data_IF_220909111058
#
_entry.id   IF_220909111058
#
_cell.length_a   1.000
_cell.length_b   1.000
_cell.length_c   1.000
_cell.angle_alpha   90.00
_cell.angle_beta   90.00
_cell.angle_gamma   90.00
#
_symmetry.space_group_name_H-M   'P 1'
#
loop_
_entity.id
_entity.type
_entity.pdbx_description
1 polymer ?
#
# COMPACT_ATOMS: atom_id res chain seq x y z
N UNK A 1 5.34 20.08 4.50
CA UNK A 1 4.14 19.30 4.96
C UNK A 1 3.15 18.68 4.14
N UNK A 2 2.53 19.15 2.98
CA UNK A 2 1.82 18.86 1.91
C UNK A 2 2.73 17.26 1.30
N UNK A 3 3.91 17.65 0.96
CA UNK A 3 4.76 16.30 0.19
C UNK A 3 4.90 15.40 1.52
N UNK A 4 4.65 15.41 2.56
CA UNK A 4 4.64 14.39 4.02
C UNK A 4 3.36 13.89 3.73
N UNK A 5 2.14 14.87 3.81
CA UNK A 5 0.91 14.22 3.70
C UNK A 5 0.62 13.26 2.30
N UNK A 6 1.48 13.48 1.40
CA UNK A 6 1.55 12.87 0.03
C UNK A 6 1.82 11.60 0.01
N UNK A 7 2.98 11.12 0.78
CA UNK A 7 4.05 10.53 0.77
C UNK A 7 3.40 9.06 2.15
N UNK A 8 2.52 9.54 2.45
CA UNK A 8 1.62 8.69 3.88
C UNK A 8 0.41 7.98 3.07
N UNK A 9 -0.26 9.35 2.35
CA UNK A 9 -1.71 8.82 1.30
C UNK A 9 -1.07 7.94 0.66
N UNK A 10 -0.18 8.37 -0.51
CA UNK A 10 0.29 7.39 -1.13
C UNK A 10 1.06 6.04 -0.97
N UNK A 11 1.26 5.75 -0.09
CA UNK A 11 1.61 4.48 0.45
C UNK A 11 0.71 3.81 1.19
N UNK A 12 -0.23 4.58 1.70
CA UNK A 12 -1.64 3.62 2.11
C UNK A 12 -2.79 3.30 1.30
N UNK A 13 -2.63 4.15 0.26
CA UNK A 13 -3.09 3.99 -0.94
C UNK A 13 -2.63 2.30 -1.92
N UNK A 14 -1.29 2.72 -1.68
CA UNK A 14 -0.58 1.25 -2.89
C UNK A 14 -0.90 0.55 -3.63
N UNK A 15 -0.96 -0.41 -3.25
CA UNK A 15 -1.50 -1.84 -4.16
C UNK A 15 -2.71 -2.29 -3.98
N UNK A 16 -3.48 -1.47 -2.73
CA UNK A 16 -4.87 -1.37 -2.67
C UNK A 16 -5.77 -0.64 -3.68
N UNK A 17 -5.66 -0.01 -4.33
CA UNK A 17 -6.40 0.23 -5.40
C UNK A 17 -6.63 -0.69 -6.46
N UNK A 18 -5.74 -1.86 -6.37
CA UNK A 18 -5.90 -2.79 -7.51
C UNK A 18 -6.66 -3.61 -6.81
N UNK A 19 -6.65 -4.07 -5.49
CA UNK A 19 -6.93 -4.89 -5.07
C UNK A 19 -8.69 -5.07 -5.08
N UNK A 20 -9.22 -4.05 -4.55
CA UNK A 20 -10.43 -3.26 -4.35
C UNK A 20 -11.89 -3.44 -5.65
N UNK A 21 -10.89 -3.46 -6.40
CA UNK A 21 -11.86 -3.32 -7.44
C UNK A 21 -11.88 -4.86 -8.07
N UNK A 22 -10.82 -5.69 -7.96
CA UNK A 22 -10.63 -7.36 -8.10
C UNK A 22 -11.73 -7.80 -7.33
N UNK A 23 -11.81 -7.29 -5.82
CA UNK A 23 -12.54 -7.80 -4.67
C UNK A 23 -13.96 -7.29 -5.29
N UNK A 24 -14.40 -6.21 -5.80
CA UNK A 24 -15.75 -6.14 -6.34
C UNK A 24 -16.67 -7.31 -6.99
N UNK A 25 -15.50 -7.68 -7.91
CA UNK A 25 -15.83 -8.61 -9.31
C UNK A 25 -15.74 -10.03 -8.44
N UNK A 26 -16.19 -10.44 -7.10
CA UNK A 26 -15.84 -11.77 -6.62
C UNK A 26 -16.64 -11.81 -5.33
N UNK A 27 -17.13 -10.75 -5.15
CA UNK A 27 -18.19 -10.21 -3.82
C UNK A 27 -19.03 -9.45 -3.81
N UNK A 28 -20.05 -9.58 -2.99
CA UNK A 28 -21.08 -8.20 -3.22
C UNK A 28 -20.50 -7.33 -2.65
N UNK A 29 -21.24 -5.97 -3.22
CA UNK A 29 -20.85 -4.90 -2.76
C UNK A 29 -20.64 -3.94 -1.48
N UNK A 30 -22.12 -4.84 -0.64
CA UNK A 30 -21.67 -4.40 0.90
C UNK A 30 -20.76 -5.30 1.70
N UNK A 31 -20.17 -6.89 0.94
CA UNK A 31 -19.14 -7.22 2.08
C UNK A 31 -18.23 -6.45 1.74
N UNK A 32 -17.87 -6.02 0.40
CA UNK A 32 -16.20 -5.23 0.22
C UNK A 32 -16.28 -3.97 0.95
N UNK A 33 -17.35 -3.57 1.19
CA UNK A 33 -17.50 -2.46 1.84
C UNK A 33 -17.01 -2.30 3.56
N UNK A 34 -17.77 -3.10 4.06
CA UNK A 34 -17.19 -4.01 5.16
C UNK A 34 -16.04 -4.23 5.08
N UNK A 35 -15.28 -5.25 3.83
CA UNK A 35 -13.69 -5.66 4.14
C UNK A 35 -12.92 -4.24 4.30
N UNK A 36 -13.41 -3.11 3.70
CA UNK A 36 -12.41 -2.09 3.09
C UNK A 36 -12.65 -1.50 5.18
N UNK A 37 -13.83 -1.38 5.22
CA UNK A 37 -13.90 -1.00 6.59
C UNK A 37 -12.93 -1.56 7.59
N UNK A 38 -13.05 -3.31 8.04
CA UNK A 38 -12.67 -3.52 8.86
C UNK A 38 -11.15 -3.48 8.78
N UNK A 39 -10.63 -3.53 7.41
CA UNK A 39 -9.05 -2.88 6.78
C UNK A 39 -8.54 -2.03 7.00
N UNK A 40 -9.50 -1.04 7.28
CA UNK A 40 -8.91 0.40 6.88
C UNK A 40 -8.35 0.90 8.93
N UNK A 41 -9.76 0.19 9.54
CA UNK A 41 -9.34 0.21 11.30
C UNK A 41 -8.68 -0.23 12.06
N UNK A 42 -7.94 -1.81 10.99
CA UNK A 42 -6.98 -2.46 11.49
C UNK A 42 -5.57 -1.30 11.17
N UNK A 43 -5.61 -1.23 9.62
CA UNK A 43 -4.35 -0.72 9.11
C UNK A 43 -4.10 0.76 10.26
N UNK A 44 -5.19 1.82 10.69
CA UNK A 44 -5.20 3.22 11.34
C UNK A 44 -4.25 2.06 12.86
N UNK A 45 -5.02 1.67 13.48
CA UNK A 45 -4.33 1.15 15.04
C UNK A 45 -3.47 0.71 14.45
N UNK A 46 -2.67 -0.30 13.35
CA UNK A 46 -1.15 0.04 13.46
C UNK A 46 -0.24 1.07 12.84
N UNK A 47 -1.14 1.94 12.28
CA UNK A 47 -0.13 3.32 11.82
C UNK A 47 -0.21 4.07 13.46
N UNK A 48 -1.19 4.01 14.12
CA UNK A 48 -0.84 4.71 15.33
C UNK A 48 -0.01 3.70 16.30
N UNK A 49 0.08 2.70 16.48
CA UNK A 49 1.01 2.16 17.32
C UNK A 49 2.62 2.43 16.98
N UNK A 50 2.58 2.42 15.65
CA UNK A 50 4.16 2.65 14.98
C UNK A 50 4.54 4.19 14.65
N UNK A 51 3.56 5.04 15.26
CA UNK A 51 3.47 6.23 15.36
C UNK A 51 3.48 6.81 16.94
N UNK A 52 3.20 6.17 17.21
CA UNK A 52 3.36 6.24 19.29
C UNK A 52 4.85 5.47 19.54
N UNK A 53 5.11 4.66 18.99
CA UNK A 53 6.80 3.65 19.34
C UNK A 53 7.49 5.02 18.56
N UNK A 54 7.68 5.12 17.62
CA UNK A 54 8.06 6.44 16.97
C UNK A 54 8.32 7.69 17.61
N UNK A 55 7.60 8.30 18.24
CA UNK A 55 7.38 9.48 19.13
C UNK A 55 8.31 9.21 20.38
N UNK A 56 8.09 7.97 21.47
CA UNK A 56 8.55 7.88 22.55
C UNK A 56 10.10 7.44 22.37
N UNK A 57 10.48 6.93 21.17
CA UNK A 57 12.10 6.56 20.84
C UNK A 57 12.31 8.05 20.16
N UNK A 58 12.23 8.90 20.36
CA UNK A 58 12.61 10.07 19.62
C UNK A 58 12.86 10.39 18.20
N UNK A 59 11.94 9.34 17.47
CA UNK A 59 12.34 9.41 15.90
C UNK A 59 13.08 8.41 15.29
N UNK A 60 13.70 7.68 16.16
CA UNK A 60 14.57 6.84 15.68
C UNK A 60 14.04 5.55 14.64
N UNK A 61 15.51 5.04 14.43
CA UNK A 61 14.54 3.65 13.25
C UNK A 61 13.45 2.90 13.94
N UNK A 62 12.47 2.38 13.37
CA UNK A 62 11.24 1.30 13.47
C UNK A 62 11.70 0.11 14.96
N UNK A 63 13.36 0.04 13.49
CA UNK A 63 13.62 -1.54 14.05
C UNK A 63 14.18 -1.48 15.38
N UNK A 64 15.19 -0.39 15.70
CA UNK A 64 15.48 0.37 17.28
C UNK A 64 14.70 0.68 18.05
N UNK A 65 13.76 1.33 17.85
CA UNK A 65 12.00 1.27 18.48
C UNK A 65 11.75 0.06 19.17
N UNK A 66 11.61 -0.65 18.43
CA UNK A 66 11.05 -2.22 18.48
C UNK A 66 12.55 -2.89 19.64
N UNK A 67 13.42 -3.15 19.07
CA UNK A 67 14.56 -3.20 20.56
C UNK A 67 14.69 -2.45 21.62
N UNK A 68 14.32 -1.49 21.56
CA UNK A 68 14.19 -0.22 22.75
C UNK A 68 13.41 -1.03 23.94
N UNK A 69 12.08 -0.98 23.15
CA UNK A 69 10.73 -1.17 24.03
C UNK A 69 10.22 -2.91 24.18
N UNK A 70 10.82 -3.38 23.57
CA UNK A 70 10.17 -4.68 23.67
C UNK A 70 11.26 -5.79 24.17
N UNK A 71 12.60 -5.81 23.89
CA UNK A 71 13.25 -6.64 23.93
C UNK A 71 14.58 -6.21 25.28
N UNK A 72 14.67 -6.69 26.24
CA UNK A 72 15.64 -6.77 27.70
C UNK A 72 16.57 -7.95 27.38
N UNK A 73 17.92 -7.52 27.79
CA UNK A 73 18.67 -8.74 28.09
C UNK A 73 19.58 -9.23 27.41
N UNK A 74 20.32 -10.53 27.56
CA UNK A 74 20.71 -11.05 26.28
C UNK A 74 21.02 -12.05 24.64
N UNK A 75 19.31 -11.48 24.63
CA UNK A 75 18.90 -12.13 23.31
C UNK A 75 18.30 -10.72 22.66
N UNK A 76 18.42 -9.82 23.29
CA UNK A 76 18.09 -8.72 22.39
C UNK A 76 18.30 -8.16 20.79
N UNK A 77 19.49 -8.83 20.82
CA UNK A 77 20.43 -8.82 19.40
C UNK A 77 20.10 -9.39 18.00
N UNK A 78 19.65 -10.75 18.81
CA UNK A 78 18.99 -11.95 17.86
C UNK A 78 17.56 -11.64 17.74
N UNK A 79 16.79 -10.94 18.36
CA UNK A 79 15.23 -10.96 18.25
C UNK A 79 15.40 -9.51 16.88
N UNK A 80 16.53 -8.73 17.49
CA UNK A 80 16.57 -7.45 16.79
C UNK A 80 17.33 -8.20 15.27
N UNK A 81 17.89 -8.81 15.24
CA UNK A 81 17.91 -9.58 13.36
C UNK A 81 17.16 -10.20 13.03
N UNK A 82 16.10 -10.56 13.47
CA UNK A 82 15.53 -11.96 12.94
C UNK A 82 13.65 -10.46 12.87
N UNK A 83 13.20 -9.46 13.58
CA UNK A 83 12.55 -8.42 13.34
C UNK A 83 13.49 -7.35 12.10
N UNK A 84 14.67 -7.43 11.87
CA UNK A 84 15.26 -6.54 10.85
C UNK A 84 15.23 -7.34 9.47
N UNK A 85 15.63 -8.96 9.43
CA UNK A 85 15.48 -10.24 8.38
C UNK A 85 13.85 -10.19 8.32
N UNK A 86 12.74 -10.19 9.00
CA UNK A 86 11.31 -10.19 8.66
C UNK A 86 10.98 -9.11 8.05
N UNK A 87 11.28 -7.91 8.24
CA UNK A 87 10.85 -6.75 7.81
C UNK A 87 11.61 -6.32 6.17
N UNK A 88 12.81 -6.99 6.23
CA UNK A 88 13.39 -6.79 4.72
C UNK A 88 12.86 -7.54 4.03
N UNK A 89 12.55 -8.70 4.07
CA UNK A 89 11.82 -9.35 3.16
C UNK A 89 10.40 -9.16 3.05
N UNK A 90 9.57 -8.46 4.08
CA UNK A 90 8.63 -7.76 3.81
C UNK A 90 8.26 -6.87 3.04
N UNK A 91 9.58 -5.62 2.97
CA UNK A 91 9.62 -5.21 2.34
C UNK A 91 9.84 -5.38 0.45
N UNK A 92 10.63 -6.46 0.41
CA UNK A 92 10.89 -6.79 -1.05
C UNK A 92 9.61 -7.64 -1.43
N UNK A 93 9.00 -8.20 -0.92
CA UNK A 93 7.70 -8.61 -1.20
C UNK A 93 6.73 -7.37 -1.97
N UNK A 94 6.46 -6.42 -1.27
CA UNK A 94 6.23 -5.44 -1.56
C UNK A 94 6.28 -4.93 -2.64
N UNK A 95 7.85 -4.45 -2.63
CA UNK A 95 8.56 -3.41 -3.47
C UNK A 95 8.20 -4.77 -4.98
N UNK A 96 8.19 -5.77 -5.54
CA UNK A 96 8.23 -6.99 -6.07
C UNK A 96 6.84 -7.42 -6.50
N UNK A 97 5.88 -6.61 -5.89
CA UNK A 97 4.12 -6.85 -6.35
C UNK A 97 3.93 -5.49 -6.53
N UNK A 98 4.56 -4.14 -6.02
CA UNK A 98 4.48 -2.91 -7.12
C UNK A 98 4.75 -2.73 -8.11
N UNK A 99 6.24 -3.17 -8.52
CA UNK A 99 7.09 -3.61 -10.18
C UNK A 99 5.97 -3.77 -10.88
N UNK A 100 5.41 -5.69 -10.14
CA UNK A 100 4.68 -5.92 -11.39
C UNK A 100 3.17 -5.55 -11.25
N UNK A 101 2.55 -4.74 -10.52
CA UNK A 101 1.42 -4.35 -10.55
C UNK A 101 1.66 -2.97 -11.45
N UNK A 102 2.62 -1.92 -11.75
CA UNK A 102 3.13 -1.11 -12.78
C UNK A 102 3.42 -1.89 -13.65
N UNK A 103 4.29 -3.10 -13.87
CA UNK A 103 5.01 -3.39 -15.13
C UNK A 103 3.39 -3.86 -15.91
N UNK A 104 2.14 -4.36 -15.36
CA UNK A 104 0.97 -4.94 -15.83
C UNK A 104 0.24 -3.73 -16.76
N UNK A 105 0.74 -2.11 -16.39
CA UNK A 105 -0.07 -0.67 -17.09
C UNK A 105 0.86 -0.60 -18.29
N UNK A 106 2.10 -0.90 -18.19
CA UNK A 106 2.91 -0.93 -19.35
C UNK A 106 2.56 -1.78 -20.33
N UNK A 107 2.56 -3.03 -19.65
CA UNK A 107 1.81 -4.49 -20.53
C UNK A 107 0.25 -3.79 -21.60
N UNK A 108 -0.33 -3.46 -20.81
CA UNK A 108 -1.98 -2.95 -21.29
C UNK A 108 -1.83 -1.76 -22.13
N UNK A 109 -0.57 -0.66 -21.99
CA UNK A 109 -0.89 0.61 -22.99
C UNK A 109 0.26 0.14 -23.67
N UNK A 110 1.34 -0.01 -24.01
CA UNK A 110 1.91 0.00 -24.58
C UNK A 110 2.53 -1.73 -25.45
N UNK A 111 1.33 -2.52 -25.41
CA UNK A 111 1.56 -4.00 -25.39
C UNK A 111 3.25 -4.37 -25.45
N UNK A 112 4.08 -4.14 -25.23
CA UNK A 112 5.63 -4.44 -24.84
C UNK A 112 5.18 -5.94 -23.86
N UNK A 113 6.47 -6.61 -23.61
CA UNK A 113 6.66 -7.92 -22.99
C UNK A 113 7.08 -7.76 -21.71
N UNK A 114 6.00 -8.53 -20.55
CA UNK A 114 5.90 -8.00 -19.53
C UNK A 114 7.82 -8.00 -18.75
N UNK A 115 8.44 -9.13 -18.93
CA UNK A 115 10.09 -9.13 -18.25
C UNK A 115 10.33 -7.56 -18.83
N UNK A 116 10.45 -7.10 -20.05
CA UNK A 116 10.62 -5.66 -20.29
C UNK A 116 9.67 -4.33 -19.72
N UNK A 117 8.98 -4.63 -19.62
CA UNK A 117 7.85 -3.60 -19.25
C UNK A 117 8.29 -3.72 -17.21
N UNK A 118 8.49 -4.43 -16.18
CA UNK A 118 9.26 -5.08 -15.45
C UNK A 118 10.69 -3.89 -15.46
N UNK A 119 11.38 -4.47 -15.98
CA UNK A 119 12.43 -3.88 -16.24
C UNK A 119 12.54 -2.16 -16.10
N UNK A 120 11.78 -1.58 -17.31
CA UNK A 120 11.16 -0.15 -17.28
C UNK A 120 11.11 0.55 -16.12
N UNK A 121 10.15 0.03 -15.75
CA UNK A 121 9.68 0.41 -14.29
C UNK A 121 10.29 0.39 -13.04
N UNK A 122 11.18 -0.37 -13.01
CA UNK A 122 12.28 -0.41 -11.98
C UNK A 122 13.10 0.51 -12.19
N UNK A 123 13.78 0.79 -13.67
CA UNK A 123 14.20 1.94 -13.89
C UNK A 123 14.29 3.34 -13.64
N UNK A 124 12.53 3.36 -13.79
CA UNK A 124 12.19 5.10 -13.64
C UNK A 124 11.69 4.86 -12.39
N UNK A 125 11.36 4.24 -11.59
CA UNK A 125 11.39 3.83 -10.09
C UNK A 125 12.44 4.27 -9.21
N UNK A 126 13.32 3.56 -9.80
CA UNK A 126 15.22 3.38 -9.09
C UNK A 126 15.53 4.44 -9.71
N UNK A 127 15.39 5.56 -10.58
CA UNK A 127 15.68 6.91 -10.79
C UNK A 127 15.52 7.85 -10.05
N UNK A 128 13.66 7.63 -9.99
CA UNK A 128 13.31 8.65 -8.76
C UNK A 128 14.10 8.19 -7.05
N UNK A 129 14.02 7.70 -7.08
CA UNK A 129 14.62 6.96 -5.84
C UNK A 129 16.28 7.66 -5.50
N UNK A 130 17.16 7.21 -6.51
CA UNK A 130 18.63 7.75 -6.34
C UNK A 130 18.38 9.04 -6.46
N UNK A 131 17.47 10.11 -7.10
CA UNK A 131 17.60 11.82 -6.82
C UNK A 131 17.35 11.88 -5.26
N UNK A 132 16.50 10.61 -4.41
CA UNK A 132 16.30 11.31 -3.13
C UNK A 132 14.99 11.22 -2.64
N UNK A 133 14.46 11.44 -1.43
CA UNK A 133 13.45 11.44 -0.93
C UNK A 133 12.98 12.97 -0.95
N UNK A 134 13.53 14.15 -1.70
CA UNK A 134 12.76 15.33 -1.93
C UNK A 134 11.85 15.29 -3.47
N UNK A 135 12.52 13.92 -4.11
CA UNK A 135 12.36 13.91 -5.77
C UNK A 135 10.93 12.66 -5.24
N UNK A 136 11.11 11.93 -5.04
CA UNK A 136 10.14 10.84 -4.48
C UNK A 136 8.85 11.64 -4.00
N UNK A 137 8.64 12.55 -2.86
CA UNK A 137 7.87 13.31 -2.13
C UNK A 137 7.14 13.98 -3.17
N UNK A 138 8.07 15.35 -4.36
CA UNK A 138 7.19 15.43 -5.56
C UNK A 138 6.56 14.46 -6.29
N UNK A 139 7.23 13.62 -6.85
CA UNK A 139 6.43 12.73 -7.36
C UNK A 139 5.13 11.80 -6.80
N UNK A 140 5.39 10.96 -5.57
CA UNK A 140 3.88 11.15 -4.96
C UNK A 140 2.51 12.06 -4.45
N UNK A 141 3.24 13.28 -4.55
CA UNK A 141 2.35 14.61 -4.75
C UNK A 141 1.53 14.64 -5.83
N UNK A 142 2.23 14.58 -7.37
CA UNK A 142 1.48 14.64 -8.70
C UNK A 142 0.73 13.34 -8.96
N UNK A 143 1.31 12.21 -8.14
CA UNK A 143 0.30 10.84 -8.24
C UNK A 143 -0.91 10.76 -7.52
N UNK A 144 -0.74 11.72 -5.77
CA UNK A 144 -2.32 11.31 -5.35
C UNK A 144 -2.78 12.45 -5.95
N UNK A 145 -2.48 13.80 -6.66
CA UNK A 145 -3.27 14.44 -6.99
C UNK A 145 -4.17 13.90 -8.60
N UNK A 146 -3.22 13.31 -9.36
CA UNK A 146 -3.78 12.36 -10.37
C UNK A 146 -4.50 11.39 -10.06
N UNK A 147 -4.37 10.59 -8.94
CA UNK A 147 -5.43 9.59 -8.57
C UNK A 147 -6.66 10.22 -7.88
N UNK A 148 -6.69 10.84 -7.54
CA UNK A 148 -7.80 11.71 -6.95
C UNK A 148 -8.35 12.15 -7.30
N UNK A 149 -8.01 12.75 -8.26
CA UNK A 149 -9.12 13.23 -10.19
C UNK A 149 -9.65 12.21 -10.61
N UNK A 150 -8.98 10.96 -10.64
CA UNK A 150 -10.05 9.62 -11.27
C UNK A 150 -10.27 9.19 -10.62
N UNK A 151 -10.20 9.01 -8.93
CA UNK A 151 -11.76 8.80 -8.20
C UNK A 151 -12.49 9.54 -8.53
N UNK A 152 -12.17 10.83 -8.66
CA UNK A 152 -14.09 12.02 -8.67
C UNK A 152 -14.32 11.63 -9.83
N UNK A 153 -13.78 11.35 -10.90
CA UNK A 153 -14.40 10.88 -12.36
C UNK A 153 -14.81 9.77 -12.17
N UNK A 154 -14.32 8.72 -11.38
CA UNK A 154 -15.25 7.16 -11.45
C UNK A 154 -16.40 7.34 -10.41
N UNK A 155 -16.44 7.87 -9.35
CA UNK A 155 -17.33 8.68 -8.33
C UNK A 155 -18.67 9.30 -9.12
N UNK A 156 -18.52 10.51 -10.07
CA UNK A 156 -19.48 10.59 -10.83
C UNK A 156 -19.82 9.80 -12.12
N UNK A 157 -19.19 9.05 -13.04
CA UNK A 157 -19.82 8.14 -13.37
C UNK A 157 -20.49 7.30 -13.21
N UNK A 158 -20.27 6.67 -12.05
CA UNK A 158 -20.90 5.44 -11.10
C UNK A 158 -22.38 6.39 -10.49
N UNK A 159 -22.38 7.49 -10.28
CA UNK A 159 -24.01 7.96 -10.33
C UNK A 159 -24.25 8.55 -11.47
N UNK A 160 -23.95 8.39 -12.42
CA UNK A 160 -24.47 8.68 -13.89
C UNK A 160 -25.12 7.46 -14.24
N UNK A 161 -24.31 6.39 -13.72
CA UNK A 161 -24.63 5.03 -14.32
C UNK A 161 -25.43 4.30 -12.96
N UNK A 162 -26.75 4.14 -12.49
CA UNK A 162 -26.91 3.57 -11.43
C UNK A 162 -27.08 1.80 -11.40
N UNK A 163 -26.39 1.58 -10.54
CA UNK A 163 -25.86 0.10 -10.46
C UNK A 163 -27.35 -0.47 -10.40
N UNK A 164 -27.61 -1.30 -10.93
CA UNK A 164 -29.29 -2.37 -11.59
C UNK A 164 -29.28 -3.39 -10.04
N UNK A 165 -28.45 -3.28 -9.80
CA UNK A 165 -29.20 -4.60 -8.57
C UNK A 165 -27.77 -4.31 -7.34
N UNK A 166 -28.47 -4.34 -6.08
CA UNK A 166 -27.95 -4.46 -4.74
C UNK A 166 -27.97 -6.20 -4.69
N UNK A 167 -26.68 -6.89 -5.35
CA UNK A 167 -26.50 -8.29 -4.97
C UNK A 167 -26.19 -8.30 -3.08
N UNK A 168 -27.34 -9.48 -2.58
CA UNK A 168 -26.40 -9.63 -1.22
C UNK A 168 -25.98 -11.10 -1.42
N UNK A 169 -24.95 -11.35 -0.91
CA UNK A 169 -23.71 -12.21 -1.03
C UNK A 169 -23.49 -12.82 0.36
N UNK A 170 -23.15 -14.17 0.55
CA UNK A 170 -22.66 -14.35 1.79
C UNK A 170 -21.19 -13.63 1.96
N UNK A 171 -21.22 -13.02 3.41
CA UNK A 171 -19.56 -12.66 3.73
C UNK A 171 -18.76 -13.66 3.97
N UNK A 172 -17.83 -13.83 3.10
CA UNK A 172 -16.71 -14.70 3.09
C UNK A 172 -15.26 -14.10 3.75
N UNK A 173 -14.93 -14.65 5.08
CA UNK A 173 -13.63 -13.95 5.56
C UNK A 173 -12.97 -14.37 5.03
N UNK A 174 -12.22 -15.62 3.92
CA UNK A 174 -11.20 -15.66 3.25
C UNK A 174 -10.71 -14.72 2.20
N UNK A 175 -11.68 -13.55 1.71
CA UNK A 175 -11.27 -12.98 1.06
C UNK A 175 -11.19 -12.01 1.74
N UNK A 176 -11.13 -11.50 3.22
CA UNK A 176 -10.38 -10.03 3.95
C UNK A 176 -8.82 -10.33 4.01
N UNK A 177 -8.37 -11.43 3.76
CA UNK A 177 -7.37 -11.56 3.62
C UNK A 177 -6.62 -11.49 2.91
N UNK A 178 -6.90 -11.66 1.31
CA UNK A 178 -6.72 -11.17 0.15
C UNK A 178 -6.26 -9.49 -0.04
N UNK A 179 -7.20 -8.99 0.74
CA UNK A 179 -6.78 -7.18 1.14
C UNK A 179 -5.28 -7.12 1.71
N UNK A 180 -4.94 -8.21 2.43
CA UNK A 180 -3.57 -7.95 2.82
C UNK A 180 -2.06 -8.63 2.18
N UNK A 181 -2.31 -9.50 0.90
CA UNK A 181 -1.78 -10.18 0.47
C UNK A 181 -0.98 -9.34 -1.02
#
# INVERSE_FOLDING_TARGET
TFEAVSMIVGNSIGTGIIAVPYLATKNSMLDVVWMVVIAYCINVILHLIIAELSYNNGGVQLVKSFEGELFHGKMKMVFSWIIFAVYGIAIMIGISGNINGGAQIFVNWFGIPFAAAQVIYYVIAGIVVFIGMKAVGIAQKYAVILLMGIVAVMTVATFMHPLNSFYTADFHWNNLLALYS
#
